data_IF_163523122302
#
_entry.id   IF_163523122302
#
_cell.length_a   1.000
_cell.length_b   1.000
_cell.length_c   1.000
_cell.angle_alpha   90.00
_cell.angle_beta   90.00
_cell.angle_gamma   90.00
#
_symmetry.space_group_name_H-M   'P 1'
#
loop_
_entity.id
_entity.type
_entity.pdbx_description
1 polymer ?
#
# COMPACT_ATOMS: atom_id res chain seq x y z
N UNK A 1 29.74 38.91 -19.19
CA UNK A 1 30.47 39.25 -17.66
C UNK A 1 31.31 39.39 -17.77
N UNK A 2 32.05 40.42 -17.12
CA UNK A 2 33.23 41.24 -16.50
C UNK A 2 33.40 40.14 -15.55
N UNK A 3 34.99 39.70 -15.52
CA UNK A 3 35.45 38.52 -14.34
C UNK A 3 36.77 38.29 -14.39
N UNK A 4 37.27 37.83 -13.28
CA UNK A 4 38.50 37.99 -13.15
C UNK A 4 39.06 36.70 -13.47
N UNK A 5 40.47 37.26 -14.36
CA UNK A 5 40.86 36.21 -15.27
C UNK A 5 41.62 35.01 -14.26
N UNK A 6 42.17 35.39 -13.13
CA UNK A 6 42.77 34.76 -12.43
C UNK A 6 42.09 33.84 -11.70
N UNK A 7 41.23 34.24 -11.01
CA UNK A 7 40.10 32.78 -10.32
C UNK A 7 39.61 32.32 -11.41
N UNK A 8 39.05 32.71 -12.71
CA UNK A 8 38.76 31.66 -14.05
C UNK A 8 39.51 30.38 -14.12
N UNK A 9 40.80 31.00 -14.22
CA UNK A 9 41.91 29.89 -14.78
C UNK A 9 42.70 29.01 -13.65
N UNK A 10 42.12 29.68 -12.24
CA UNK A 10 42.46 28.81 -11.28
C UNK A 10 41.52 27.98 -10.83
N UNK A 11 40.36 28.16 -11.38
CA UNK A 11 39.18 27.52 -10.91
C UNK A 11 38.77 26.11 -11.96
N UNK A 12 39.31 26.35 -13.01
CA UNK A 12 39.06 25.84 -14.32
C UNK A 12 39.74 25.65 -15.37
N UNK A 13 40.44 24.40 -15.56
CA UNK A 13 41.34 23.77 -16.50
C UNK A 13 41.04 24.26 -17.89
N UNK A 14 39.67 24.26 -18.55
CA UNK A 14 39.34 25.03 -18.98
C UNK A 14 39.54 26.19 -19.84
N UNK A 15 39.20 27.18 -18.99
CA UNK A 15 39.25 28.68 -19.41
C UNK A 15 41.10 28.76 -19.61
N UNK A 16 41.55 28.02 -18.21
CA UNK A 16 42.73 27.93 -18.05
C UNK A 16 43.70 27.82 -19.65
N UNK A 17 43.04 26.44 -20.69
CA UNK A 17 43.58 26.20 -21.57
C UNK A 17 43.04 27.45 -22.45
N UNK A 18 42.10 28.17 -22.66
CA UNK A 18 41.56 29.03 -23.11
C UNK A 18 41.85 30.66 -23.20
N UNK A 19 42.84 30.43 -21.81
CA UNK A 19 43.72 31.83 -21.72
C UNK A 19 44.80 32.15 -22.31
N UNK A 20 44.84 33.03 -23.13
CA UNK A 20 46.19 33.57 -24.06
C UNK A 20 47.75 33.24 -23.81
N UNK A 21 48.64 33.12 -24.28
CA UNK A 21 49.94 32.64 -23.33
C UNK A 21 50.36 33.84 -22.66
N UNK A 22 50.76 33.66 -21.51
CA UNK A 22 51.45 34.61 -20.81
C UNK A 22 53.08 34.92 -21.28
N UNK A 23 52.79 36.17 -22.15
CA UNK A 23 54.01 36.36 -22.90
C UNK A 23 54.08 36.49 -24.67
N UNK A 24 53.11 36.93 -25.00
CA UNK A 24 53.87 37.42 -26.66
C UNK A 24 53.27 38.37 -27.20
N UNK A 25 53.71 38.71 -27.66
CA UNK A 25 54.13 40.36 -28.36
C UNK A 25 52.70 41.21 -28.64
N UNK A 26 52.12 41.67 -28.36
CA UNK A 26 51.11 42.81 -28.99
C UNK A 26 51.65 42.99 -30.21
N UNK A 27 51.25 42.53 -31.38
CA UNK A 27 51.18 43.05 -32.74
C UNK A 27 50.01 44.32 -32.98
N UNK A 28 50.43 45.28 -32.68
CA UNK A 28 49.35 46.51 -32.43
C UNK A 28 48.89 46.70 -33.98
N UNK A 29 47.55 46.52 -33.66
CA UNK A 29 46.76 47.35 -34.74
C UNK A 29 45.58 47.49 -33.73
N UNK A 30 45.96 49.26 -33.28
CA UNK A 30 45.02 50.41 -32.48
C UNK A 30 43.95 50.94 -33.19
N UNK A 31 43.12 50.10 -33.37
CA UNK A 31 41.64 51.21 -33.27
C UNK A 31 40.67 51.14 -31.81
N UNK A 32 41.19 52.85 -30.88
CA UNK A 32 40.11 53.58 -30.43
C UNK A 32 38.95 52.52 -29.43
N UNK A 33 39.42 53.09 -28.14
CA UNK A 33 38.52 53.38 -27.03
C UNK A 33 38.59 51.73 -26.12
N UNK A 34 39.01 50.86 -25.84
CA UNK A 34 38.88 49.49 -25.26
C UNK A 34 39.34 49.47 -23.86
N UNK A 35 38.54 49.51 -22.92
CA UNK A 35 39.04 48.86 -21.90
C UNK A 35 40.23 47.40 -21.63
N UNK A 36 41.07 47.04 -21.35
CA UNK A 36 41.73 46.15 -21.43
C UNK A 36 41.55 44.40 -21.06
N UNK A 37 39.99 44.31 -21.57
CA UNK A 37 39.44 42.88 -21.12
C UNK A 37 39.49 42.42 -22.56
N UNK A 38 40.31 41.29 -22.14
CA UNK A 38 40.28 40.21 -23.46
C UNK A 38 38.67 39.43 -23.52
N UNK A 39 38.16 39.23 -24.59
CA UNK A 39 37.00 38.25 -24.64
C UNK A 39 37.01 36.70 -25.00
N UNK A 40 36.68 35.88 -24.11
CA UNK A 40 36.58 34.63 -24.20
C UNK A 40 34.97 34.25 -25.05
N UNK A 41 35.05 33.75 -26.29
CA UNK A 41 33.86 32.87 -26.52
C UNK A 41 33.85 31.14 -26.56
N UNK A 42 32.85 31.36 -26.08
CA UNK A 42 32.83 29.47 -25.42
C UNK A 42 31.72 29.29 -26.33
N UNK A 43 31.92 28.31 -27.42
CA UNK A 43 30.85 28.10 -28.04
C UNK A 43 30.31 26.79 -27.60
N UNK A 44 29.07 26.07 -27.95
CA UNK A 44 28.29 24.54 -27.70
C UNK A 44 27.75 24.84 -26.24
N UNK A 45 27.48 25.74 -25.48
CA UNK A 45 26.62 25.83 -24.57
C UNK A 45 25.00 26.05 -24.41
N UNK A 46 24.49 24.57 -24.36
CA UNK A 46 23.03 24.43 -24.23
C UNK A 46 22.63 24.99 -23.38
N UNK A 47 23.08 25.39 -22.21
CA UNK A 47 22.26 25.87 -20.66
C UNK A 47 23.06 27.15 -20.58
N UNK A 48 22.91 28.39 -21.31
CA UNK A 48 23.84 29.75 -20.61
C UNK A 48 23.13 29.87 -19.12
N UNK A 49 22.58 29.49 -18.42
CA UNK A 49 22.00 29.88 -17.18
C UNK A 49 23.08 29.13 -16.48
N UNK A 50 22.86 28.13 -16.81
CA UNK A 50 23.69 27.10 -15.88
C UNK A 50 25.40 26.78 -16.02
N UNK A 51 25.74 27.66 -17.04
CA UNK A 51 26.83 27.79 -17.53
C UNK A 51 27.21 29.33 -16.55
N UNK A 52 26.15 30.37 -16.66
CA UNK A 52 26.57 31.63 -15.72
C UNK A 52 26.67 31.21 -14.40
N UNK A 53 25.98 30.30 -14.08
CA UNK A 53 25.89 29.72 -12.72
C UNK A 53 26.75 28.70 -11.58
N UNK A 54 27.33 27.96 -12.59
CA UNK A 54 28.86 27.56 -12.36
C UNK A 54 30.04 28.15 -12.23
N UNK A 55 30.28 29.28 -13.34
CA UNK A 55 30.64 30.60 -13.09
C UNK A 55 30.87 31.47 -11.61
N UNK A 56 29.37 32.11 -11.83
CA UNK A 56 29.15 32.23 -10.34
C UNK A 56 29.51 31.74 -9.16
N UNK A 57 29.42 30.37 -9.29
CA UNK A 57 29.99 29.60 -8.21
C UNK A 57 31.42 29.62 -7.74
N UNK A 58 32.20 29.66 -8.79
CA UNK A 58 33.69 30.12 -8.86
C UNK A 58 33.82 31.55 -8.27
N UNK A 59 33.28 32.09 -7.88
CA UNK A 59 33.49 33.37 -7.25
C UNK A 59 32.84 33.29 -5.43
N UNK A 60 31.81 32.38 -5.09
CA UNK A 60 30.73 32.30 -3.90
C UNK A 60 31.88 32.00 -2.60
N UNK A 61 31.62 33.03 -1.94
CA UNK A 61 32.72 32.44 -0.15
C UNK A 61 32.05 31.19 0.60
N UNK A 62 30.38 31.73 -0.23
CA UNK A 62 30.06 30.00 0.74
C UNK A 62 29.37 29.39 -0.22
N UNK A 63 29.95 28.82 -1.19
CA UNK A 63 29.54 28.00 -2.45
C UNK A 63 28.15 26.90 -2.18
N UNK A 64 28.16 26.18 -0.79
CA UNK A 64 27.27 25.14 -0.40
C UNK A 64 25.98 25.92 0.58
N UNK A 65 26.00 27.20 0.56
CA UNK A 65 24.55 28.26 0.84
C UNK A 65 24.61 28.86 -0.61
N UNK A 66 25.08 28.78 -1.47
CA UNK A 66 24.77 29.67 -2.50
C UNK A 66 23.64 28.34 -3.61
N UNK A 67 24.35 27.25 -3.49
CA UNK A 67 23.54 25.67 -4.07
C UNK A 67 22.45 25.28 -3.36
N UNK A 68 22.21 25.42 -1.80
CA UNK A 68 21.32 25.38 -0.99
C UNK A 68 20.08 26.15 -1.71
N UNK A 69 20.30 27.32 -1.81
CA UNK A 69 19.51 28.43 -2.22
C UNK A 69 19.15 28.44 -4.23
N UNK A 70 19.65 28.07 -4.38
CA UNK A 70 19.76 27.90 -5.97
C UNK A 70 18.81 26.16 -6.17
N UNK A 71 18.77 25.46 -5.16
CA UNK A 71 17.98 24.44 -5.45
C UNK A 71 18.66 22.75 -5.68
N UNK A 72 17.99 21.62 -6.00
CA UNK A 72 18.69 20.53 -6.37
C UNK A 72 18.47 20.54 -7.84
N UNK A 73 17.43 21.11 -8.83
CA UNK A 73 17.45 20.87 -10.10
C UNK A 73 18.27 21.90 -10.80
N UNK A 74 19.00 23.08 -9.87
CA UNK A 74 19.73 24.02 -11.00
C UNK A 74 21.48 23.11 -10.06
N UNK A 75 21.58 23.49 -9.67
CA UNK A 75 22.53 22.06 -9.03
C UNK A 75 22.93 20.82 -9.79
N UNK A 76 22.08 20.35 -10.18
CA UNK A 76 22.29 19.32 -11.37
C UNK A 76 22.83 19.56 -12.56
N UNK A 77 22.22 20.97 -13.06
CA UNK A 77 22.32 21.77 -14.31
C UNK A 77 24.22 22.18 -14.13
N UNK A 78 23.97 23.11 -13.21
CA UNK A 78 25.92 23.25 -12.76
C UNK A 78 26.65 21.92 -12.38
N UNK A 79 26.21 21.04 -12.05
CA UNK A 79 27.40 19.91 -11.70
C UNK A 79 27.63 19.47 -13.47
N UNK A 80 26.54 18.90 -14.48
CA UNK A 80 26.76 18.87 -15.84
C UNK A 80 27.84 19.87 -16.52
N UNK A 81 27.25 21.65 -16.34
CA UNK A 81 28.30 22.31 -16.74
C UNK A 81 29.74 21.88 -16.24
N UNK A 82 30.04 21.84 -14.76
CA UNK A 82 30.97 21.95 -14.14
C UNK A 82 32.05 21.01 -14.71
N UNK A 83 31.29 19.79 -15.18
CA UNK A 83 31.61 18.28 -15.50
C UNK A 83 32.55 18.90 -17.01
N UNK A 84 31.63 19.58 -17.97
CA UNK A 84 32.13 19.74 -19.06
C UNK A 84 33.23 21.00 -19.00
N UNK A 85 33.25 21.76 -17.90
CA UNK A 85 34.65 22.85 -18.17
C UNK A 85 35.45 22.41 -17.54
N UNK A 86 35.71 20.97 -16.87
CA UNK A 86 36.85 20.89 -15.99
C UNK A 86 36.93 21.72 -14.69
N UNK A 87 35.55 22.27 -14.14
CA UNK A 87 35.83 22.66 -12.81
C UNK A 87 35.60 21.57 -11.89
N UNK A 88 37.24 21.54 -11.37
CA UNK A 88 36.57 20.01 -10.29
C UNK A 88 36.46 20.53 -8.93
N UNK A 89 36.52 21.59 -8.36
CA UNK A 89 35.95 22.00 -7.21
C UNK A 89 34.51 22.66 -7.23
N UNK A 90 34.05 22.56 -8.27
CA UNK A 90 32.61 22.85 -8.40
C UNK A 90 31.85 21.14 -8.63
N UNK A 91 32.20 20.59 -9.18
CA UNK A 91 32.30 18.74 -9.41
C UNK A 91 31.59 18.81 -7.92
N UNK A 92 32.97 18.29 -7.29
CA UNK A 92 32.56 18.06 -5.67
C UNK A 92 31.75 18.73 -5.03
N UNK A 93 31.92 20.13 -5.15
CA UNK A 93 30.42 20.71 -4.05
C UNK A 93 29.41 20.61 -4.58
N UNK A 94 29.10 20.58 -5.95
CA UNK A 94 27.61 20.13 -6.70
C UNK A 94 27.42 18.91 -5.82
N UNK A 95 27.67 17.42 -6.13
CA UNK A 95 28.22 16.08 -5.56
C UNK A 95 27.63 16.02 -4.45
N UNK A 96 28.65 17.07 -3.12
CA UNK A 96 28.18 17.17 -1.91
C UNK A 96 26.95 17.55 -1.18
N UNK A 97 26.68 18.52 -2.48
CA UNK A 97 25.09 19.27 -1.76
C UNK A 97 23.71 18.03 -2.37
N UNK A 98 24.31 17.57 -3.77
CA UNK A 98 22.86 16.83 -3.89
C UNK A 98 22.60 15.65 -3.43
N UNK A 99 23.97 15.36 -2.39
CA UNK A 99 24.09 13.93 -1.56
C UNK A 99 23.34 13.86 -0.38
N UNK A 100 23.56 15.70 0.16
CA UNK A 100 22.91 15.54 1.24
C UNK A 100 21.53 15.78 1.26
N UNK A 101 21.01 16.20 0.12
CA UNK A 101 19.37 16.70 0.27
C UNK A 101 18.26 15.50 -0.54
N UNK A 102 17.17 15.82 -0.34
CA UNK A 102 16.00 14.97 -0.96
C UNK A 102 15.95 14.88 -2.29
N UNK A 103 15.36 14.58 -3.07
CA UNK A 103 15.35 14.86 -4.32
C UNK A 103 13.85 14.24 -4.58
N UNK A 104 13.36 14.83 -5.88
CA UNK A 104 11.59 14.80 -6.15
C UNK A 104 11.92 13.93 -7.48
N UNK A 105 11.05 12.95 -7.81
CA UNK A 105 10.88 12.29 -9.25
C UNK A 105 11.54 12.52 -10.52
N UNK A 106 11.49 14.08 -10.56
CA UNK A 106 12.05 14.76 -11.87
C UNK A 106 13.20 15.21 -11.41
N UNK A 107 13.64 15.58 -10.14
CA UNK A 107 14.98 15.71 -10.15
C UNK A 107 15.67 13.88 -10.11
N UNK A 108 15.23 13.24 -9.57
CA UNK A 108 15.52 11.90 -9.78
C UNK A 108 16.56 11.11 -10.93
N UNK A 109 15.41 11.47 -11.94
CA UNK A 109 15.04 10.83 -13.46
C UNK A 109 16.15 11.91 -14.12
N UNK A 110 16.54 12.97 -13.21
CA UNK A 110 17.09 14.12 -14.38
C UNK A 110 18.74 14.12 -13.57
N UNK A 111 18.88 13.30 -12.73
CA UNK A 111 20.11 12.78 -11.92
C UNK A 111 20.60 11.06 -12.72
N UNK A 112 19.47 10.57 -13.40
CA UNK A 112 19.62 9.50 -13.96
C UNK A 112 20.28 9.74 -15.42
N UNK A 113 19.56 10.94 -15.79
CA UNK A 113 19.84 11.10 -17.22
C UNK A 113 21.57 11.56 -17.04
N UNK A 114 21.91 12.09 -16.05
CA UNK A 114 23.30 12.70 -16.42
C UNK A 114 24.62 11.83 -16.14
N UNK A 115 24.29 11.01 -15.37
CA UNK A 115 25.21 9.91 -14.63
C UNK A 115 24.86 9.09 -15.77
N UNK A 116 24.23 8.71 -16.89
CA UNK A 116 24.36 7.74 -17.90
C UNK A 116 24.91 8.27 -19.08
N UNK A 117 25.24 9.74 -18.62
CA UNK A 117 26.22 10.49 -19.72
C UNK A 117 27.50 10.87 -19.62
N UNK A 118 27.79 10.94 -17.88
CA UNK A 118 29.05 11.58 -17.72
C UNK A 118 29.66 10.62 -16.52
N UNK A 119 31.01 10.59 -16.43
CA UNK A 119 31.31 9.76 -15.38
C UNK A 119 32.06 10.85 -14.40
N UNK A 120 31.70 10.46 -13.22
CA UNK A 120 31.79 11.13 -12.01
C UNK A 120 33.02 10.38 -11.30
N UNK A 121 34.03 10.54 -10.26
CA UNK A 121 34.72 10.20 -8.89
C UNK A 121 33.82 8.99 -8.10
N UNK A 122 34.00 7.57 -8.31
CA UNK A 122 33.42 6.77 -7.78
C UNK A 122 33.31 7.00 -6.11
N UNK A 123 34.48 7.56 -5.44
CA UNK A 123 34.77 7.85 -4.27
C UNK A 123 33.73 9.07 -3.34
N UNK A 124 33.47 10.14 -4.43
CA UNK A 124 32.10 11.38 -4.16
C UNK A 124 31.00 10.95 -4.42
N UNK A 125 30.65 10.30 -6.03
CA UNK A 125 29.32 10.07 -6.05
C UNK A 125 28.33 8.66 -5.78
N UNK A 126 29.32 7.49 -4.89
CA UNK A 126 28.73 6.13 -4.53
C UNK A 126 27.65 6.26 -3.94
N UNK A 127 27.28 7.58 -3.27
CA UNK A 127 26.18 7.92 -2.37
C UNK A 127 24.96 7.98 -3.61
N UNK A 128 25.32 8.65 -4.15
CA UNK A 128 24.47 9.70 -5.03
C UNK A 128 24.12 8.28 -5.68
N UNK A 129 24.63 7.51 -6.21
CA UNK A 129 24.41 6.20 -7.19
C UNK A 129 23.82 5.37 -6.22
N UNK A 130 24.31 5.16 -5.09
CA UNK A 130 23.18 4.27 -4.30
C UNK A 130 21.76 4.53 -3.91
N UNK A 131 21.52 5.75 -3.94
CA UNK A 131 20.23 5.91 -4.30
C UNK A 131 19.35 5.93 -5.76
N UNK A 132 20.04 6.49 -6.44
CA UNK A 132 19.84 6.15 -7.58
C UNK A 132 19.70 4.76 -8.36
N UNK A 133 20.27 3.55 -7.97
CA UNK A 133 20.08 2.40 -8.33
C UNK A 133 19.36 1.97 -7.36
N UNK A 134 18.17 1.00 -8.06
CA UNK A 134 17.11 0.24 -7.27
C UNK A 134 17.85 -0.82 -6.40
N UNK A 135 17.48 -0.38 -5.05
CA UNK A 135 18.22 -1.55 -3.95
C UNK A 135 17.74 -2.30 -4.06
N UNK A 136 18.33 -3.94 -4.21
CA UNK A 136 18.18 -4.76 -4.45
C UNK A 136 17.91 -5.97 -3.11
N UNK A 137 16.69 -5.25 -2.23
CA UNK A 137 16.26 -6.06 -1.30
C UNK A 137 16.07 -7.17 -2.29
N UNK A 138 15.74 -8.39 -1.36
CA UNK A 138 14.55 -9.50 -1.55
C UNK A 138 13.44 -8.84 -2.00
N UNK A 139 13.21 -9.89 -3.27
CA UNK A 139 11.97 -9.00 -3.88
C UNK A 139 10.90 -7.97 -3.48
N UNK A 140 10.39 -7.54 -4.47
CA UNK A 140 9.38 -6.38 -3.90
C UNK A 140 8.27 -7.44 -3.20
N UNK A 141 8.00 -8.35 -3.46
CA UNK A 141 7.15 -9.21 -2.90
C UNK A 141 7.61 -9.11 -1.63
N UNK A 142 8.17 -9.62 -0.77
CA UNK A 142 8.95 -9.92 0.48
C UNK A 142 8.55 -8.81 1.20
N UNK A 143 8.73 -7.46 0.82
CA UNK A 143 8.68 -6.46 2.13
C UNK A 143 7.26 -5.98 2.02
N UNK A 144 6.38 -6.28 1.13
CA UNK A 144 4.64 -6.04 1.09
C UNK A 144 4.18 -6.93 1.99
N UNK A 145 4.51 -8.33 2.22
CA UNK A 145 4.29 -9.83 2.98
C UNK A 145 4.66 -8.93 4.41
N UNK A 146 6.29 -8.45 4.80
CA UNK A 146 6.76 -7.63 5.80
C UNK A 146 5.98 -7.00 6.61
N UNK A 147 5.58 -5.91 5.50
CA UNK A 147 4.40 -4.49 6.63
C UNK A 147 3.14 -5.27 6.55
N UNK A 148 2.30 -5.92 6.17
CA UNK A 148 1.20 -6.65 6.52
C UNK A 148 1.50 -7.51 7.55
N UNK A 149 2.29 -8.30 7.70
CA UNK A 149 2.59 -8.97 8.41
C UNK A 149 2.95 -8.37 10.31
N UNK A 150 3.62 -6.94 9.93
CA UNK A 150 3.99 -6.21 11.09
C UNK A 150 2.82 -5.15 11.51
N UNK A 151 2.01 -4.63 10.90
CA UNK A 151 0.63 -4.43 11.04
C UNK A 151 -0.69 -5.29 11.65
N UNK A 152 -0.41 -6.47 11.06
CA UNK A 152 -1.40 -7.58 11.57
C UNK A 152 -0.82 -7.79 13.18
N UNK A 153 0.46 -7.89 13.79
CA UNK A 153 0.94 -8.20 14.76
C UNK A 153 1.21 -7.06 15.63
N UNK A 154 0.59 -5.73 15.08
CA UNK A 154 0.37 -4.45 16.32
C UNK A 154 -0.45 -4.64 17.14
N UNK A 155 0.15 -4.04 18.33
CA UNK A 155 -0.62 -3.87 19.63
C UNK A 155 -1.52 -2.96 19.84
N UNK A 156 -1.24 -1.45 18.59
CA UNK A 156 -1.95 -0.43 19.28
C UNK A 156 -2.85 -0.36 17.74
N UNK A 157 -4.26 -0.11 18.03
CA UNK A 157 -5.52 -0.01 17.67
C UNK A 157 -5.12 1.07 16.52
N UNK A 158 -5.04 2.33 16.88
CA UNK A 158 -4.71 3.55 16.05
C UNK A 158 -3.58 3.27 15.17
N UNK A 159 -2.35 3.40 15.10
CA UNK A 159 -1.13 2.86 14.70
C UNK A 159 -1.53 1.75 13.77
N UNK A 160 -2.27 0.84 13.89
CA UNK A 160 -2.62 -0.27 13.04
C UNK A 160 -3.56 0.35 11.54
N UNK A 161 -4.36 1.07 12.72
CA UNK A 161 -5.57 1.15 11.48
C UNK A 161 -4.87 2.78 10.38
N UNK A 162 -4.06 3.68 10.84
CA UNK A 162 -2.90 4.42 9.94
C UNK A 162 -2.13 4.06 8.98
N UNK A 163 -1.73 2.89 9.52
CA UNK A 163 -0.90 1.27 8.78
C UNK A 163 -1.69 0.62 7.64
N UNK A 164 -2.36 0.12 8.29
CA UNK A 164 -3.69 -0.17 6.80
C UNK A 164 -4.38 0.27 6.02
N UNK A 165 -4.27 1.48 6.50
CA UNK A 165 -4.51 2.85 5.46
C UNK A 165 -3.37 2.97 4.51
N UNK A 166 -2.24 3.15 4.60
CA UNK A 166 -0.98 3.35 3.75
C UNK A 166 -0.45 1.75 2.79
N UNK A 167 -1.04 0.85 3.97
CA UNK A 167 -0.71 -0.50 2.67
C UNK A 167 -1.37 -0.54 1.46
N UNK A 168 -3.05 -0.17 1.92
CA UNK A 168 -3.59 -0.24 1.44
C UNK A 168 -3.65 0.60 -0.13
N UNK A 169 -3.38 1.87 0.32
CA UNK A 169 -3.49 3.20 -0.71
C UNK A 169 -1.64 2.47 -1.28
N UNK A 170 -0.81 1.60 -1.14
CA UNK A 170 0.34 0.97 -1.68
C UNK A 170 0.04 0.15 -2.77
N UNK A 171 -1.33 -0.72 -2.29
CA UNK A 171 -1.38 -1.93 -3.23
C UNK A 171 -2.75 -1.40 -4.15
N UNK A 172 -2.95 -0.12 -3.97
CA UNK A 172 -4.33 0.39 -5.20
C UNK A 172 -4.23 0.25 -6.65
N UNK A 173 -4.85 -0.35 -7.32
CA UNK A 173 -4.40 0.04 -8.42
C UNK A 173 -4.88 1.17 -9.39
N UNK A 174 -4.72 2.51 -8.26
CA UNK A 174 -4.89 3.50 -9.04
C UNK A 174 -3.56 3.86 -8.89
N UNK A 175 -2.76 3.89 -7.60
CA UNK A 175 -1.36 4.52 -7.35
C UNK A 175 -0.81 5.15 -8.77
N UNK A 176 -0.03 6.10 -8.04
CA UNK A 176 0.82 6.91 -9.37
C UNK A 176 2.29 5.59 -9.41
N UNK A 177 2.36 5.21 -8.77
CA UNK A 177 3.47 4.08 -8.20
C UNK A 177 3.49 2.81 -9.21
N UNK A 178 2.20 2.05 -9.77
CA UNK A 178 1.95 1.30 -10.27
C UNK A 178 2.42 1.33 -11.47
N UNK A 179 3.38 0.11 -11.83
CA UNK A 179 3.81 -0.24 -13.28
C UNK A 179 3.72 -1.83 -13.33
N UNK A 180 4.06 -2.59 -12.15
CA UNK A 180 4.14 -3.65 -12.01
C UNK A 180 4.20 -4.15 -10.73
N UNK A 181 3.04 -3.89 -9.59
CA UNK A 181 2.88 -5.14 -8.59
C UNK A 181 2.64 -6.27 -9.52
N UNK A 182 3.50 -7.30 -9.81
CA UNK A 182 4.44 -8.52 -9.47
C UNK A 182 4.19 -8.58 -8.44
N UNK A 183 3.93 -8.79 -7.51
CA UNK A 183 4.26 -9.40 -5.71
C UNK A 183 3.59 -9.71 -4.65
N UNK A 184 2.15 -10.05 -4.93
CA UNK A 184 1.55 -10.52 -3.30
C UNK A 184 1.80 -12.07 -3.74
N UNK A 185 2.70 -12.75 -2.90
CA UNK A 185 3.01 -13.92 -2.47
C UNK A 185 1.72 -15.05 -1.91
N UNK A 186 0.48 -15.42 -2.51
CA UNK A 186 -0.64 -15.80 -2.17
C UNK A 186 -0.14 -16.95 -1.20
N UNK A 187 0.54 -17.43 -1.12
CA UNK A 187 0.90 -18.39 0.36
C UNK A 187 1.69 -17.44 1.28
N UNK A 188 2.44 -16.68 1.29
CA UNK A 188 2.79 -15.74 2.37
C UNK A 188 1.30 -15.03 2.93
N UNK A 189 0.53 -14.77 2.41
CA UNK A 189 -0.56 -14.04 2.62
C UNK A 189 -1.89 -15.03 3.36
N UNK A 190 -1.85 -16.16 3.00
CA UNK A 190 -2.42 -16.91 3.68
C UNK A 190 -1.71 -17.38 4.72
N UNK A 191 -0.33 -17.64 4.94
CA UNK A 191 0.14 -17.99 6.55
C UNK A 191 0.25 -17.23 7.31
N UNK A 192 -0.29 -15.63 7.00
CA UNK A 192 -0.50 -14.50 7.87
C UNK A 192 -2.03 -15.16 8.15
N UNK A 193 -2.96 -15.22 7.52
CA UNK A 193 -4.59 -15.49 7.52
C UNK A 193 -4.36 -16.70 8.52
N UNK A 194 -3.49 -17.84 8.64
CA UNK A 194 -3.49 -18.64 9.48
C UNK A 194 -2.80 -18.56 10.96
N UNK A 195 -2.21 -17.42 10.52
CA UNK A 195 -1.66 -17.31 11.82
C UNK A 195 -2.61 -16.69 12.79
N UNK A 196 -3.46 -15.04 12.07
CA UNK A 196 -4.62 -14.50 12.98
C UNK A 196 -5.95 -15.49 13.17
N UNK A 197 -5.37 -16.93 12.29
CA UNK A 197 -7.08 -17.62 12.41
C UNK A 197 -6.98 -18.40 13.88
N UNK A 198 -5.29 -18.98 13.84
CA UNK A 198 -5.37 -19.70 15.18
C UNK A 198 -5.16 -18.70 16.26
N UNK A 199 -4.30 -17.29 15.92
CA UNK A 199 -4.62 -16.68 17.50
C UNK A 199 -5.96 -16.22 17.86
N UNK A 200 -7.47 -16.04 16.81
CA UNK A 200 -8.46 -15.68 17.39
C UNK A 200 -8.84 -16.93 17.82
N UNK A 201 -8.64 -18.53 17.06
CA UNK A 201 -8.84 -19.53 18.12
C UNK A 201 -8.88 -20.03 19.22
N UNK A 202 -7.61 -19.90 19.61
CA UNK A 202 -6.75 -20.15 20.75
C UNK A 202 -7.51 -18.87 21.67
N UNK A 203 -7.73 -17.66 21.23
CA UNK A 203 -8.53 -16.02 22.65
C UNK A 203 -9.80 -16.82 22.45
N UNK A 204 -10.62 -17.91 21.46
CA UNK A 204 -11.94 -17.91 22.15
C UNK A 204 -11.80 -19.28 23.10
N UNK A 205 -10.73 -19.98 22.63
CA UNK A 205 -10.94 -21.50 23.76
C UNK A 205 -10.51 -20.64 25.15
N UNK A 206 -9.28 -20.22 25.54
CA UNK A 206 -9.28 -19.13 26.91
C UNK A 206 -9.85 -18.78 27.32
N UNK A 207 -11.26 -17.71 26.69
CA UNK A 207 -12.31 -16.94 27.13
C UNK A 207 -13.00 -18.25 27.58
N UNK A 208 -13.33 -19.44 27.06
CA UNK A 208 -14.28 -20.40 27.55
C UNK A 208 -13.77 -20.88 28.79
N UNK A 209 -12.64 -21.59 28.56
CA UNK A 209 -11.88 -21.87 30.03
C UNK A 209 -11.82 -20.94 30.83
N UNK A 210 -11.94 -19.58 30.80
CA UNK A 210 -11.92 -18.49 31.55
C UNK A 210 -13.45 -18.55 32.24
N UNK A 211 -14.27 -18.52 31.98
CA UNK A 211 -15.84 -18.79 32.12
C UNK A 211 -16.02 -19.68 33.15
N UNK A 212 -15.32 -20.73 33.00
CA UNK A 212 -15.85 -22.15 33.48
C UNK A 212 -14.90 -22.47 35.16
N UNK A 213 -14.04 -21.66 35.14
CA UNK A 213 -13.20 -21.01 36.32
C UNK A 213 -13.53 -19.95 36.76
N UNK A 214 -14.05 -19.50 37.91
CA UNK A 214 -14.48 -18.73 38.72
C UNK A 214 -13.46 -17.14 38.24
N UNK A 215 -14.35 -16.12 38.07
CA UNK A 215 -14.15 -14.69 37.38
C UNK A 215 -12.57 -14.01 37.94
N UNK A 216 -12.02 -14.78 38.86
CA UNK A 216 -10.53 -14.16 39.05
C UNK A 216 -9.44 -13.93 38.56
N UNK A 217 -9.61 -14.78 37.03
CA UNK A 217 -8.08 -14.80 36.11
C UNK A 217 -8.29 -13.73 35.23
N UNK A 218 -9.53 -12.54 35.18
CA UNK A 218 -9.21 -11.73 34.15
C UNK A 218 -8.47 -10.57 34.27
N UNK A 219 -7.88 -10.67 35.19
CA UNK A 219 -6.43 -9.53 35.28
C UNK A 219 -5.25 -10.43 35.79
N UNK A 220 -4.76 -11.53 36.00
CA UNK A 220 -3.57 -12.11 35.57
C UNK A 220 -2.93 -12.48 34.24
N UNK A 221 -1.99 -10.57 33.97
CA UNK A 221 -1.31 -10.63 32.97
C UNK A 221 -1.35 -8.92 32.60
N UNK A 222 -1.97 -8.41 32.80
CA UNK A 222 -1.60 -6.70 32.68
C UNK A 222 -2.26 -6.58 31.34
N UNK A 223 -2.68 -7.43 30.65
CA UNK A 223 -3.14 -7.22 29.54
C UNK A 223 -4.21 -6.64 28.77
N UNK A 224 -4.65 -6.60 27.33
CA UNK A 224 -5.99 -6.28 27.16
C UNK A 224 -7.12 -6.94 27.62
N UNK A 225 -8.50 -6.99 27.41
CA UNK A 225 -9.58 -8.19 28.05
C UNK A 225 -9.39 -9.15 26.68
N UNK A 226 -9.78 -9.96 26.64
CA UNK A 226 -10.10 -10.83 25.66
C UNK A 226 -11.17 -10.01 24.40
N UNK A 227 -12.29 -9.88 25.16
CA UNK A 227 -13.18 -9.10 23.85
C UNK A 227 -12.09 -8.06 22.82
N UNK A 228 -11.57 -7.54 23.28
CA UNK A 228 -10.53 -6.30 22.25
C UNK A 228 -9.52 -7.15 21.83
N UNK A 229 -8.55 -8.21 22.38
CA UNK A 229 -8.18 -9.30 21.43
C UNK A 229 -8.63 -9.75 20.11
N UNK A 230 -9.59 -10.34 20.85
CA UNK A 230 -10.50 -10.86 19.58
C UNK A 230 -11.02 -10.17 18.12
N UNK A 231 -11.82 -8.74 18.77
CA UNK A 231 -12.41 -7.36 17.86
C UNK A 231 -11.04 -6.96 17.39
N UNK A 232 -9.27 -7.11 17.93
CA UNK A 232 -8.34 -7.43 16.90
C UNK A 232 -8.01 -8.10 15.85
N UNK A 233 -8.07 -9.22 16.15
CA UNK A 233 -8.08 -10.60 15.50
C UNK A 233 -8.82 -10.45 13.88
N UNK A 234 -10.23 -10.59 14.75
CA UNK A 234 -11.68 -9.83 13.51
C UNK A 234 -11.10 -9.27 12.80
N UNK A 235 -10.73 -8.02 13.12
CA UNK A 235 -10.19 -6.78 12.58
C UNK A 235 -9.60 -7.38 11.18
N UNK A 236 -8.00 -7.67 12.08
CA UNK A 236 -7.03 -8.02 10.82
C UNK A 236 -7.16 -9.30 9.89
N UNK A 237 -7.89 -10.12 10.56
CA UNK A 237 -8.82 -11.74 9.24
C UNK A 237 -9.86 -10.55 8.04
N UNK A 238 -10.28 -9.96 8.66
CA UNK A 238 -11.68 -8.91 7.47
C UNK A 238 -10.51 -7.96 6.56
N UNK A 239 -9.51 -7.04 7.33
CA UNK A 239 -8.44 -6.52 6.01
C UNK A 239 -7.83 -7.43 5.33
N UNK A 240 -7.09 -8.41 5.80
CA UNK A 240 -6.59 -9.58 4.94
C UNK A 240 -7.38 -10.47 3.81
N UNK A 241 -8.71 -10.30 4.31
CA UNK A 241 -9.62 -10.79 3.14
C UNK A 241 -9.62 -9.87 2.29
N UNK A 242 -10.23 -8.70 2.25
CA UNK A 242 -10.29 -7.26 1.73
C UNK A 242 -8.98 -7.17 0.64
N UNK A 243 -7.83 -7.51 1.25
CA UNK A 243 -6.66 -7.60 0.60
C UNK A 243 -6.55 -8.90 -0.70
N UNK A 244 -7.07 -9.78 -0.09
CA UNK A 244 -6.80 -10.79 -1.16
C UNK A 244 -8.05 -10.83 -2.22
N UNK A 245 -9.22 -10.46 -1.52
CA UNK A 245 -10.51 -10.06 -2.52
C UNK A 245 -10.03 -8.92 -3.44
N UNK A 246 -9.58 -8.05 -3.11
CA UNK A 246 -9.37 -7.03 -4.01
C UNK A 246 -8.34 -7.41 -5.00
N UNK A 247 -7.52 -8.68 -4.88
CA UNK A 247 -6.39 -8.98 -5.55
C UNK A 247 -6.80 -10.32 -6.47
N UNK A 248 -8.01 -10.75 -6.41
CA UNK A 248 -8.34 -11.84 -6.68
C UNK A 248 -8.01 -13.46 -6.31
N UNK A 249 -7.84 -13.45 -5.09
CA UNK A 249 -6.99 -14.38 -4.35
C UNK A 249 -7.71 -15.27 -3.46
N UNK A 250 -8.87 -14.78 -3.09
CA UNK A 250 -10.00 -15.09 -1.85
C UNK A 250 -10.88 -16.82 -1.40
N UNK A 251 -10.14 -17.35 -2.97
CA UNK A 251 -11.32 -18.58 -3.04
C UNK A 251 -10.44 -19.63 -1.91
N UNK A 252 -9.63 -19.67 -1.97
CA UNK A 252 -9.44 -20.61 -0.38
C UNK A 252 -9.59 -20.15 1.34
N UNK A 253 -9.44 -18.50 1.59
CA UNK A 253 -9.96 -18.10 2.52
C UNK A 253 -11.38 -18.48 3.13
N UNK A 254 -12.50 -18.87 1.86
CA UNK A 254 -13.75 -19.50 1.91
C UNK A 254 -14.13 -20.45 2.60
N UNK A 255 -12.65 -21.25 1.97
CA UNK A 255 -12.57 -22.97 2.70
C UNK A 255 -11.59 -23.01 3.94
N UNK A 256 -11.28 -21.71 4.12
CA UNK A 256 -10.65 -22.04 5.46
C UNK A 256 -11.06 -21.41 6.61
N UNK A 257 -12.31 -20.36 6.20
CA UNK A 257 -13.64 -20.30 7.37
C UNK A 257 -14.46 -21.24 7.02
N UNK A 258 -15.06 -21.71 6.31
CA UNK A 258 -16.56 -22.54 6.33
C UNK A 258 -15.88 -23.94 6.93
N UNK A 259 -14.65 -24.19 7.09
CA UNK A 259 -14.44 -25.73 8.10
C UNK A 259 -14.02 -25.26 9.65
N UNK A 260 -14.68 -24.10 10.04
CA UNK A 260 -14.32 -23.66 11.05
C UNK A 260 -15.01 -24.43 12.31
N UNK A 261 -15.22 -25.70 12.55
CA UNK A 261 -16.28 -26.59 13.04
C UNK A 261 -16.26 -26.34 14.73
N UNK A 262 -14.89 -26.02 15.29
CA UNK A 262 -14.15 -25.33 16.28
C UNK A 262 -15.15 -23.68 16.98
N UNK A 263 -14.75 -22.85 15.52
CA UNK A 263 -15.28 -21.55 16.19
C UNK A 263 -17.21 -21.62 16.11
N UNK A 264 -17.36 -22.59 15.13
CA UNK A 264 -19.55 -22.43 15.41
C UNK A 264 -19.44 -23.04 16.54
N UNK A 265 -19.07 -24.20 16.95
CA UNK A 265 -19.24 -24.69 18.24
C UNK A 265 -19.43 -23.50 19.25
N UNK A 266 -18.36 -23.27 19.36
CA UNK A 266 -18.29 -22.15 20.50
C UNK A 266 -18.58 -21.06 20.22
N UNK A 267 -19.58 -20.45 19.24
CA UNK A 267 -20.00 -19.26 18.92
C UNK A 267 -21.82 -19.66 19.18
N UNK A 268 -21.56 -21.12 19.82
CA UNK A 268 -23.46 -21.70 20.43
C UNK A 268 -23.52 -20.74 21.50
N UNK A 269 -22.27 -20.77 22.51
CA UNK A 269 -21.90 -20.84 24.05
C UNK A 269 -21.97 -19.68 24.03
N UNK A 270 -21.20 -18.61 23.26
CA UNK A 270 -20.39 -17.35 23.44
C UNK A 270 -21.39 -16.47 23.99
N UNK A 271 -21.03 -15.13 24.79
CA UNK A 271 -21.89 -14.31 25.02
C UNK A 271 -22.61 -13.71 23.19
N UNK A 272 -23.54 -12.93 23.41
CA UNK A 272 -23.57 -11.85 22.42
C UNK A 272 -22.55 -10.97 22.05
N UNK A 273 -21.65 -10.25 23.02
CA UNK A 273 -20.77 -9.65 22.38
C UNK A 273 -19.49 -10.58 21.94
N UNK A 274 -19.00 -11.76 22.36
CA UNK A 274 -18.01 -12.34 21.56
C UNK A 274 -18.76 -12.93 20.26
N UNK A 275 -19.86 -13.74 20.35
CA UNK A 275 -19.91 -14.20 19.08
C UNK A 275 -20.19 -13.38 17.84
N UNK A 276 -20.70 -12.13 17.96
CA UNK A 276 -20.72 -11.09 17.05
C UNK A 276 -19.73 -10.66 16.21
N UNK A 277 -18.52 -11.11 17.06
CA UNK A 277 -16.90 -10.43 16.19
C UNK A 277 -16.82 -11.99 15.19
N UNK A 278 -17.45 -13.12 15.31
CA UNK A 278 -17.32 -14.16 14.35
C UNK A 278 -18.04 -13.57 12.94
N UNK A 279 -19.41 -13.26 13.54
CA UNK A 279 -20.13 -12.87 12.56
C UNK A 279 -19.90 -11.81 11.71
N UNK A 280 -19.62 -10.64 11.81
CA UNK A 280 -18.25 -9.87 11.20
C UNK A 280 -17.18 -10.66 10.39
N UNK A 281 -16.71 -11.70 10.36
CA UNK A 281 -15.88 -12.15 9.08
C UNK A 281 -17.01 -12.95 8.08
N UNK A 282 -17.80 -13.63 8.90
CA UNK A 282 -18.65 -14.52 8.08
C UNK A 282 -19.51 -13.58 7.17
N UNK A 283 -20.05 -12.24 7.38
CA UNK A 283 -20.43 -11.21 6.91
C UNK A 283 -19.95 -10.66 5.69
N UNK A 284 -18.57 -10.65 5.98
CA UNK A 284 -17.66 -9.88 4.88
C UNK A 284 -17.39 -10.89 3.80
N UNK A 285 -17.36 -12.19 4.02
CA UNK A 285 -17.72 -13.58 3.47
C UNK A 285 -18.75 -13.55 2.19
N UNK A 286 -19.82 -13.31 3.51
CA UNK A 286 -21.21 -13.63 2.47
C UNK A 286 -21.42 -11.96 1.77
N UNK A 287 -20.83 -11.40 1.76
CA UNK A 287 -20.78 -9.72 0.82
C UNK A 287 -20.04 -10.22 -0.43
N UNK A 288 -19.07 -10.84 -0.34
CA UNK A 288 -17.91 -11.04 -1.29
C UNK A 288 -18.57 -12.25 -2.17
N UNK A 289 -18.85 -13.27 -1.70
CA UNK A 289 -20.15 -14.11 -2.80
C UNK A 289 -21.07 -13.47 -3.31
N UNK A 290 -21.85 -13.11 -2.41
CA UNK A 290 -23.25 -12.39 -3.31
C UNK A 290 -22.43 -11.33 -4.44
N UNK A 291 -21.74 -10.48 -3.83
CA UNK A 291 -21.40 -9.81 -5.21
C UNK A 291 -20.88 -10.15 -6.09
N UNK A 292 -20.09 -11.72 -6.03
CA UNK A 292 -19.66 -12.68 -7.42
C UNK A 292 -18.08 -12.04 -7.67
N UNK A 293 -17.73 -11.33 -6.34
CA UNK A 293 -16.25 -11.03 -6.29
C UNK A 293 -15.35 -12.39 -5.73
N UNK A 294 -15.64 -13.13 -4.89
CA UNK A 294 -14.78 -14.64 -4.80
C UNK A 294 -16.02 -15.70 -5.46
N UNK A 295 -15.36 -16.25 -6.01
CA UNK A 295 -15.82 -18.16 -7.38
C UNK A 295 -15.31 -18.99 -6.05
N UNK A 296 -16.32 -19.68 -5.45
CA UNK A 296 -15.72 -21.11 -5.35
C UNK A 296 -16.66 -22.29 -5.29
N UNK A 297 -16.22 -23.54 -5.35
CA UNK A 297 -16.66 -24.60 -5.28
C UNK A 297 -18.33 -25.10 -4.32
N UNK A 298 -19.02 -25.36 -5.82
CA UNK A 298 -20.68 -25.53 -4.65
C UNK A 298 -20.44 -26.40 -3.35
N UNK A 299 -19.83 -27.26 -3.03
CA UNK A 299 -19.70 -27.68 -1.64
C UNK A 299 -19.30 -26.91 -1.02
N UNK A 300 -18.45 -25.77 -0.81
CA UNK A 300 -17.58 -25.19 -0.01
C UNK A 300 -18.76 -23.98 0.47
N UNK A 301 -19.63 -23.38 -0.78
CA UNK A 301 -21.14 -22.14 -0.69
C UNK A 301 -22.06 -23.05 0.32
N UNK A 302 -22.20 -24.33 0.12
CA UNK A 302 -22.99 -25.29 1.07
C UNK A 302 -22.73 -25.21 2.72
N UNK A 303 -20.84 -25.79 2.36
CA UNK A 303 -20.32 -25.95 3.94
C UNK A 303 -20.20 -24.56 4.54
N UNK A 304 -20.21 -23.46 4.20
CA UNK A 304 -20.64 -21.98 4.91
C UNK A 304 -21.78 -21.99 4.95
N UNK A 305 -22.51 -21.89 4.41
CA UNK A 305 -24.15 -21.99 4.75
C UNK A 305 -24.39 -22.80 6.17
N UNK A 306 -24.25 -24.23 5.95
CA UNK A 306 -24.92 -24.85 6.47
C UNK A 306 -23.97 -24.54 8.45
N UNK A 307 -22.84 -24.22 8.08
CA UNK A 307 -21.94 -23.46 9.43
C UNK A 307 -22.28 -22.30 9.51
N UNK A 308 -22.89 -21.24 8.95
CA UNK A 308 -22.60 -19.61 9.50
C UNK A 308 -23.46 -18.83 9.06
N UNK A 309 -24.74 -19.58 8.79
CA UNK A 309 -26.30 -18.91 8.19
C UNK A 309 -26.86 -19.07 9.39
N UNK A 310 -27.11 -20.07 10.42
CA UNK A 310 -27.66 -19.49 11.58
C UNK A 310 -26.95 -18.82 12.81
N UNK A 311 -25.81 -18.55 12.49
CA UNK A 311 -24.94 -17.57 13.38
C UNK A 311 -25.42 -16.54 12.92
N UNK A 312 -25.50 -15.82 11.10
CA UNK A 312 -25.65 -14.66 10.95
C UNK A 312 -27.62 -14.22 11.15
N UNK A 313 -28.33 -15.04 10.96
CA UNK A 313 -29.55 -15.01 11.20
C UNK A 313 -29.36 -14.30 12.89
N UNK A 314 -29.15 -14.95 13.82
CA UNK A 314 -29.19 -14.71 15.37
C UNK A 314 -28.36 -13.66 15.87
N UNK A 315 -27.23 -13.04 15.02
CA UNK A 315 -26.13 -11.66 15.35
C UNK A 315 -26.88 -10.62 14.68
N UNK A 316 -27.75 -10.49 13.60
CA UNK A 316 -28.11 -9.78 12.54
C UNK A 316 -28.49 -8.32 13.38
N UNK A 317 -29.51 -8.59 14.39
CA UNK A 317 -29.68 -7.45 15.11
C UNK A 317 -28.13 -6.61 15.94
N UNK A 318 -27.16 -7.20 16.39
CA UNK A 318 -25.78 -6.94 16.66
C UNK A 318 -25.08 -6.31 15.60
N UNK A 319 -24.98 -6.38 14.46
CA UNK A 319 -24.38 -6.77 13.23
C UNK A 319 -24.95 -4.85 12.92
N UNK A 320 -26.66 -5.07 12.88
CA UNK A 320 -27.19 -3.51 12.83
C UNK A 320 -26.71 -2.40 13.55
N UNK A 321 -26.74 -2.71 15.20
CA UNK A 321 -26.35 -2.05 15.93
C UNK A 321 -24.98 -1.39 15.84
N UNK A 322 -23.81 -2.44 16.17
CA UNK A 322 -22.71 -2.22 15.92
C UNK A 322 -21.61 -2.51 14.73
N UNK A 323 -21.77 -1.64 13.47
CA UNK A 323 -21.96 -2.30 12.16
C UNK A 323 -20.54 -2.45 11.92
N UNK A 324 -19.41 -1.25 12.62
CA UNK A 324 -18.18 -1.49 12.91
C UNK A 324 -17.25 -0.91 11.54
N UNK A 325 -17.99 -0.58 10.79
CA UNK A 325 -17.92 -0.48 9.45
C UNK A 325 -18.85 -1.02 8.16
N UNK A 326 -19.36 -1.99 9.14
CA UNK A 326 -19.76 -3.02 7.69
C UNK A 326 -20.80 -2.27 7.31
N UNK A 327 -21.36 -2.38 5.94
CA UNK A 327 -22.62 -1.82 5.19
C UNK A 327 -23.40 -3.15 5.44
N UNK A 328 -24.31 -2.96 6.51
CA UNK A 328 -25.62 -3.57 6.56
C UNK A 328 -26.51 -4.00 5.49
N UNK A 329 -26.94 -3.16 4.82
CA UNK A 329 -27.68 -3.45 3.37
C UNK A 329 -27.01 -3.89 2.54
N UNK A 330 -25.96 -3.78 1.69
CA UNK A 330 -25.11 -4.99 1.34
C UNK A 330 -24.81 -6.38 1.92
N UNK A 331 -24.95 -6.27 2.59
CA UNK A 331 -24.92 -7.79 3.52
C UNK A 331 -26.30 -8.16 3.26
N UNK A 332 -27.72 -7.82 3.84
CA UNK A 332 -28.78 -7.88 3.12
C UNK A 332 -29.15 -8.54 1.98
N UNK A 333 -28.75 -8.04 1.13
CA UNK A 333 -28.69 -7.51 -0.49
C UNK A 333 -27.73 -9.23 -0.84
N UNK A 334 -26.44 -9.10 -0.75
CA UNK A 334 -25.42 -10.22 -1.00
C UNK A 334 -25.72 -11.38 -0.21
N UNK A 335 -26.16 -11.45 1.04
CA UNK A 335 -26.52 -12.89 1.81
C UNK A 335 -27.69 -13.68 0.61
N UNK A 336 -28.37 -13.03 0.25
CA UNK A 336 -29.57 -12.92 -0.63
C UNK A 336 -28.80 -13.75 -1.71
N UNK A 337 -28.24 -13.16 -2.65
CA UNK A 337 -27.94 -13.29 -3.80
C UNK A 337 -26.48 -14.55 -3.81
N UNK A 338 -26.00 -14.98 -2.57
CA UNK A 338 -25.43 -15.63 -2.41
C UNK A 338 -25.99 -16.97 -2.20
N UNK A 339 -27.06 -17.04 -1.53
CA UNK A 339 -28.24 -18.22 -0.80
C UNK A 339 -28.72 -18.68 -2.22
N UNK A 340 -29.38 -17.42 -2.97
CA UNK A 340 -29.88 -18.32 -4.52
C UNK A 340 -28.44 -19.03 -5.03
N UNK A 341 -27.26 -19.05 -4.96
CA UNK A 341 -26.20 -20.18 -5.81
C UNK A 341 -26.32 -21.32 -5.72
N UNK A 342 -27.34 -21.73 -4.56
CA UNK A 342 -27.01 -22.85 -3.97
C UNK A 342 -28.04 -24.08 -4.56
N UNK A 343 -28.01 -25.33 -4.89
CA UNK A 343 -28.78 -26.24 -5.30
C UNK A 343 -30.71 -25.60 -4.58
N UNK A 344 -31.71 -25.75 -5.54
CA UNK A 344 -32.82 -25.33 -5.15
C UNK A 344 -33.40 -26.00 -3.55
N UNK A 345 -33.03 -27.21 -3.08
CA UNK A 345 -33.10 -28.66 -1.95
C UNK A 345 -32.73 -27.47 -1.04
N UNK A 346 -31.73 -27.09 -0.78
CA UNK A 346 -30.76 -26.32 -0.03
C UNK A 346 -31.44 -24.81 0.53
N UNK A 347 -31.43 -24.13 -0.87
CA UNK A 347 -32.35 -22.69 -0.84
C UNK A 347 -33.31 -23.12 0.40
N UNK A 348 -34.64 -24.18 -0.24
CA UNK A 348 -35.39 -24.29 0.37
C UNK A 348 -35.25 -24.39 1.93
N UNK A 349 -34.58 -25.40 2.35
CA UNK A 349 -34.28 -25.00 4.09
C UNK A 349 -33.42 -24.30 4.57
N UNK A 350 -33.11 -23.19 3.84
CA UNK A 350 -32.08 -21.99 4.69
C UNK A 350 -33.46 -21.08 4.42
N UNK A 351 -34.21 -20.80 3.02
CA UNK A 351 -35.51 -19.97 2.98
C UNK A 351 -36.52 -20.44 4.34
N UNK A 352 -36.62 -21.45 4.71
CA UNK A 352 -37.56 -21.85 6.13
C UNK A 352 -37.40 -21.40 7.36
N UNK A 353 -35.80 -21.42 7.38
CA UNK A 353 -35.10 -21.30 8.82
C UNK A 353 -35.30 -19.82 8.58
N UNK A 354 -34.83 -19.20 7.60
CA UNK A 354 -34.99 -17.40 7.21
C UNK A 354 -36.47 -17.21 7.80
N UNK A 355 -37.27 -17.51 6.93
CA UNK A 355 -38.49 -17.27 7.85
C UNK A 355 -39.11 -17.65 9.19
N UNK A 356 -38.87 -18.44 9.91
CA UNK A 356 -38.98 -18.69 11.18
C UNK A 356 -38.34 -17.95 12.00
N UNK A 357 -37.09 -17.24 11.39
CA UNK A 357 -36.41 -16.67 12.17
C UNK A 357 -37.22 -15.16 12.07
N UNK A 358 -37.42 -14.58 11.04
CA UNK A 358 -37.61 -12.81 10.72
C UNK A 358 -39.35 -12.86 11.12
N UNK A 359 -40.31 -14.12 11.36
CA UNK A 359 -41.20 -14.00 11.84
C UNK A 359 -41.29 -13.66 13.34
N UNK A 360 -39.87 -14.33 13.87
CA UNK A 360 -40.12 -14.04 15.28
C UNK A 360 -39.41 -12.56 15.51
N UNK A 361 -37.93 -12.22 14.98
CA UNK A 361 -37.29 -11.17 15.48
C UNK A 361 -37.96 -10.19 14.36
N UNK A 362 -37.98 -10.02 13.78
CA UNK A 362 -38.81 -9.10 12.66
C UNK A 362 -37.40 -8.20 12.16
N UNK A 363 -37.11 -7.04 12.58
CA UNK A 363 -36.07 -6.29 11.84
C UNK A 363 -34.69 -6.77 12.08
N UNK A 364 -34.75 -7.02 13.10
CA UNK A 364 -33.32 -8.27 13.82
C UNK A 364 -32.44 -9.13 13.26
N UNK A 365 -33.71 -9.37 11.92
CA UNK A 365 -33.14 -10.64 11.15
C UNK A 365 -32.94 -10.15 9.79
N UNK A 366 -31.74 -10.50 8.65
CA UNK A 366 -31.56 -9.92 7.65
C UNK A 366 -33.07 -9.69 6.61
N UNK A 367 -33.29 -8.98 5.96
CA UNK A 367 -34.47 -8.79 4.63
C UNK A 367 -34.23 -9.36 3.76
N UNK A 368 -34.33 -10.91 3.58
CA UNK A 368 -33.97 -12.05 2.62
C UNK A 368 -34.97 -12.21 1.74
N UNK A 369 -36.40 -11.13 1.64
CA UNK A 369 -37.42 -10.98 0.71
C UNK A 369 -37.39 -11.09 -0.66
N UNK A 370 -36.63 -10.16 -1.25
CA UNK A 370 -36.52 -10.41 -2.32
C UNK A 370 -35.80 -11.74 -3.08
N UNK A 371 -34.50 -12.44 -2.43
CA UNK A 371 -33.88 -13.33 -2.67
C UNK A 371 -34.95 -14.45 -2.46
N UNK A 372 -35.91 -14.24 -1.31
CA UNK A 372 -37.52 -15.81 -1.50
C UNK A 372 -38.18 -15.07 -2.49
N UNK A 373 -38.59 -14.47 -2.70
CA UNK A 373 -39.32 -14.06 -4.19
C UNK A 373 -38.52 -14.49 -5.24
N UNK A 374 -37.51 -14.39 -5.75
CA UNK A 374 -37.17 -15.05 -6.51
C UNK A 374 -36.53 -16.35 -6.68
N UNK A 375 -36.47 -17.36 -5.58
CA UNK A 375 -36.26 -18.65 -5.38
C UNK A 375 -37.97 -19.52 -5.50
N UNK A 376 -38.77 -18.74 -4.76
CA UNK A 376 -40.47 -18.99 -5.27
C UNK A 376 -40.72 -19.48 -6.67
N UNK A 377 -40.93 -18.26 -7.27
CA UNK A 377 -40.83 -18.19 -8.40
C UNK A 377 -40.14 -19.10 -9.45
N UNK A 378 -38.65 -19.51 -9.20
CA UNK A 378 -38.20 -20.49 -9.78
C UNK A 378 -38.77 -21.99 -9.57
N UNK A 379 -39.21 -22.52 -8.11
CA UNK A 379 -39.90 -23.60 -7.73
C UNK A 379 -40.90 -23.99 -8.01
N UNK A 380 -41.75 -23.23 -7.90
CA UNK A 380 -43.33 -23.02 -8.36
C UNK A 380 -43.69 -23.19 -9.51
N UNK A 381 -43.53 -21.68 -9.68
CA UNK A 381 -44.15 -20.87 -11.21
C UNK A 381 -43.43 -21.14 -12.67
N UNK A 382 -42.13 -21.75 -12.81
CA UNK A 382 -41.64 -22.54 -13.91
C UNK A 382 -41.92 -24.12 -14.57
N UNK A 383 -42.33 -24.76 -13.09
CA UNK A 383 -41.98 -25.92 -13.17
C UNK A 383 -43.46 -26.60 -13.17
N UNK A 384 -44.77 -25.40 -13.20
CA UNK A 384 -45.84 -25.44 -13.23
C UNK A 384 -46.21 -25.46 -14.60
N UNK A 385 -45.58 -24.69 -16.09
CA UNK A 385 -45.68 -24.66 -17.33
C UNK A 385 -44.82 -25.86 -17.88
N UNK A 386 -44.11 -26.32 -17.47
CA UNK A 386 -43.22 -27.75 -17.87
C UNK A 386 -43.92 -28.96 -17.08
N UNK A 387 -45.18 -29.11 -16.34
CA UNK A 387 -45.71 -29.85 -15.93
C UNK A 387 -47.03 -30.73 -16.64
N UNK A 388 -47.22 -29.03 -17.54
CA UNK A 388 -48.69 -28.95 -18.84
C UNK A 388 -48.26 -29.22 -19.61
N UNK A 389 -46.97 -29.84 -20.23
CA UNK A 389 -46.52 -30.31 -21.25
C UNK A 389 -46.29 -31.65 -21.32
#
# INVERSE_FOLDING_TARGET
>A
MELDSGVLCDSSAFFAAMAPPRGGEAAASASDGGGTGRRIEVDGVDNVEAFRAAVELMYQPDPLRWLAAAGVSRSIDVLEVSSSIMFERGVKLCLSYIEAVPWNEKEEEKLKNLFARCTFDEAISQDILARLRPHSWSSPEDLTVHLIQSVTSSTNSGARKDMQSLVNGLLSKSSVYQKDLAGLNKESLYNICYACLNSLVDLYDEATEATNHTAQALVIRGGKPFIEQISQQTENLNWLFDILVSNDMAEEFVELWANQDRLIRIHEQASPMMRYELSRISAGVFIALGKGKVQCRGELRSLLFYGWFSAMLLDFGWLQRCSKGLDVRSLEENLGQALLTLPLKQQQCLFEEWFQCFATSGSECPNLTRAFQVWWRRSFVRSSVEAQQ
#
